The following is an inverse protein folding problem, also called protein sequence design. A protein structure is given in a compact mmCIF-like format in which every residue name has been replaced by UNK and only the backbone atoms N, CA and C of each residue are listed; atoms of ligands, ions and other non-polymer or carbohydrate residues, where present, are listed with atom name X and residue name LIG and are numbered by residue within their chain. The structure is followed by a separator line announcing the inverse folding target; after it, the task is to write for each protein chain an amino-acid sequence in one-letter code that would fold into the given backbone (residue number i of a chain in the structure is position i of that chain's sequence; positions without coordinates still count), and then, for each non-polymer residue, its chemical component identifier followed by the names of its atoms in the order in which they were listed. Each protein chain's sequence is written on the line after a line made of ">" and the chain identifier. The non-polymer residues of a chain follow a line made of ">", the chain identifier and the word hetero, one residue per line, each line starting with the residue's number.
data_IF_414687307299
#
_entry.id   IF_414687307299
#
_cell.length_a   1.000
_cell.length_b   1.000
_cell.length_c   1.000
_cell.angle_alpha   90.00
_cell.angle_beta   90.00
_cell.angle_gamma   90.00
#
_symmetry.space_group_name_H-M   'P 1'
#
loop_
_entity.id
_entity.type
_entity.pdbx_description
1 polymer ?
#
# COMPACT_ATOMS: atom_id res chain seq x y z
N UNK A 1 23.53 20.77 -38.01
CA UNK A 1 23.60 19.81 -36.63
C UNK A 1 23.04 18.39 -37.30
N UNK A 2 24.40 17.41 -37.16
CA UNK A 2 23.55 16.31 -37.78
C UNK A 2 22.65 15.38 -36.86
N UNK A 3 21.67 14.81 -37.97
CA UNK A 3 20.40 13.88 -37.54
C UNK A 3 20.88 12.94 -37.78
N UNK A 4 20.59 11.33 -36.97
CA UNK A 4 21.05 10.45 -37.07
C UNK A 4 18.97 9.54 -37.28
N UNK A 5 18.97 8.79 -38.34
CA UNK A 5 17.43 8.32 -38.51
C UNK A 5 17.25 6.78 -37.84
N UNK A 6 16.87 7.14 -36.93
CA UNK A 6 16.77 6.23 -35.64
C UNK A 6 14.70 5.52 -35.60
N UNK A 7 14.29 6.47 -35.80
CA UNK A 7 12.91 6.52 -35.63
C UNK A 7 11.98 5.16 -36.44
N UNK A 8 12.40 4.82 -37.59
CA UNK A 8 12.05 3.74 -38.17
C UNK A 8 12.43 2.49 -38.41
N UNK A 9 13.49 2.23 -37.07
CA UNK A 9 14.08 1.03 -36.72
C UNK A 9 13.60 0.47 -35.70
N UNK A 10 12.78 -0.47 -35.07
CA UNK A 10 12.18 -1.39 -34.15
C UNK A 10 12.76 -1.58 -33.08
N UNK A 11 14.52 -1.63 -33.49
CA UNK A 11 15.54 -1.72 -32.86
C UNK A 11 15.75 -0.98 -31.74
N UNK A 12 16.02 0.34 -32.64
CA UNK A 12 16.51 1.72 -31.94
C UNK A 12 15.42 2.67 -31.86
N UNK A 13 14.24 2.98 -31.91
CA UNK A 13 13.36 3.48 -31.57
C UNK A 13 13.15 3.70 -30.12
N UNK A 14 13.03 4.53 -29.48
CA UNK A 14 12.75 4.47 -27.75
C UNK A 14 11.42 4.00 -27.68
N UNK A 15 11.28 3.47 -26.82
CA UNK A 15 9.86 2.72 -26.27
C UNK A 15 8.69 4.16 -26.24
N UNK A 16 7.79 3.80 -26.76
CA UNK A 16 6.33 4.61 -26.10
C UNK A 16 5.93 5.03 -25.21
N UNK A 17 5.89 5.56 -24.32
CA UNK A 17 5.37 5.51 -23.06
C UNK A 17 4.52 6.52 -23.00
N UNK A 18 3.06 5.68 -22.37
CA UNK A 18 2.18 7.27 -22.45
C UNK A 18 2.10 7.83 -21.21
N UNK A 19 3.18 7.42 -20.05
CA UNK A 19 2.83 7.88 -18.40
C UNK A 19 4.75 7.97 -18.85
N UNK A 20 5.09 9.49 -18.14
CA UNK A 20 6.17 10.02 -17.59
C UNK A 20 6.76 9.14 -16.27
N UNK A 21 7.47 8.93 -15.60
CA UNK A 21 8.40 7.90 -14.94
C UNK A 21 7.74 9.03 -13.66
N UNK A 22 8.18 10.43 -13.64
CA UNK A 22 7.89 11.06 -12.37
C UNK A 22 6.09 11.21 -12.03
N UNK A 23 5.51 11.66 -13.13
CA UNK A 23 4.34 10.77 -13.66
C UNK A 23 3.45 9.81 -12.31
N UNK A 24 4.03 9.20 -12.99
CA UNK A 24 3.77 7.33 -12.30
C UNK A 24 4.54 7.54 -10.70
N UNK A 25 5.11 7.90 -10.30
CA UNK A 25 5.81 7.80 -9.38
C UNK A 25 4.69 8.77 -8.51
N UNK A 26 4.49 10.03 -8.49
CA UNK A 26 3.58 10.94 -8.12
C UNK A 26 2.38 10.12 -7.59
N UNK A 27 1.61 9.51 -8.78
CA UNK A 27 0.66 8.61 -8.72
C UNK A 27 0.78 7.52 -7.87
N UNK A 28 1.21 7.03 -7.30
CA UNK A 28 1.82 5.84 -6.16
C UNK A 28 1.69 6.65 -5.21
N UNK A 29 2.43 7.75 -5.04
CA UNK A 29 2.69 8.32 -3.43
C UNK A 29 1.05 8.63 -3.74
N UNK A 30 0.10 9.36 -4.18
CA UNK A 30 -0.61 9.60 -4.11
C UNK A 30 -1.95 8.48 -3.33
N UNK A 31 -1.87 7.32 -4.44
CA UNK A 31 -2.40 6.61 -3.79
C UNK A 31 -2.47 5.83 -2.48
N UNK A 32 -1.30 5.70 -1.84
CA UNK A 32 -0.40 5.44 -1.04
C UNK A 32 -1.25 6.45 0.25
N UNK A 33 -0.90 7.53 0.16
CA UNK A 33 -1.33 8.94 1.07
C UNK A 33 -2.70 8.18 1.66
N UNK A 34 -3.70 8.41 0.20
CA UNK A 34 -4.92 7.78 0.13
C UNK A 34 -5.36 6.79 1.04
N UNK A 35 -4.67 5.65 0.95
CA UNK A 35 -4.55 4.49 1.68
C UNK A 35 -4.22 4.18 3.56
N UNK A 36 -3.21 5.24 3.44
CA UNK A 36 -3.02 5.30 4.78
C UNK A 36 -3.64 6.54 5.96
N UNK A 37 -4.68 6.48 4.79
CA UNK A 37 -5.68 7.98 5.84
C UNK A 37 -6.74 7.55 5.55
N UNK A 38 -7.33 6.13 4.95
CA UNK A 38 -8.44 5.77 5.39
C UNK A 38 -8.78 5.72 6.60
N UNK A 39 -10.15 6.23 6.92
CA UNK A 39 -10.67 6.40 8.46
C UNK A 39 -12.03 5.69 8.14
N UNK A 40 -12.93 5.29 9.60
CA UNK A 40 -14.45 4.99 9.78
C UNK A 40 -14.63 6.04 10.62
N UNK A 41 -14.58 7.22 11.00
CA UNK A 41 -14.94 7.90 12.04
C UNK A 41 -16.14 7.43 12.53
N UNK A 42 -17.12 7.44 11.81
CA UNK A 42 -18.46 6.85 12.10
C UNK A 42 -18.79 5.70 12.74
N UNK A 43 -17.81 4.71 12.37
CA UNK A 43 -17.91 3.32 13.25
C UNK A 43 -19.12 3.24 12.46
N UNK A 44 -19.18 3.00 11.42
CA UNK A 44 -20.17 2.13 10.69
C UNK A 44 -20.11 1.16 10.26
N UNK A 45 -18.82 0.80 9.94
CA UNK A 45 -18.06 -0.59 9.78
C UNK A 45 -16.99 -1.53 10.55
N UNK A 46 -17.52 -0.94 11.83
CA UNK A 46 -16.79 -1.84 13.40
C UNK A 46 -17.29 -3.18 13.62
N UNK A 47 -16.50 -4.00 12.60
CA UNK A 47 -16.69 -5.58 13.02
C UNK A 47 -17.16 -5.78 14.64
N UNK A 48 -18.45 -6.22 15.17
CA UNK A 48 -18.42 -6.70 16.62
C UNK A 48 -18.48 -8.02 16.13
N UNK A 49 -17.58 -8.81 17.25
CA UNK A 49 -17.81 -10.25 18.02
C UNK A 49 -18.55 -10.50 18.87
N UNK A 50 -18.73 -11.56 19.24
CA UNK A 50 -19.67 -12.57 20.26
C UNK A 50 -19.29 -12.34 21.37
N UNK A 51 -17.69 -12.35 21.54
CA UNK A 51 -16.83 -12.33 22.77
C UNK A 51 -16.35 -10.64 23.13
N UNK A 52 -17.39 -10.01 22.63
CA UNK A 52 -17.41 -8.46 23.15
C UNK A 52 -16.03 -7.33 22.43
N UNK A 53 -15.03 -8.47 21.30
CA UNK A 53 -14.57 -7.64 20.76
C UNK A 53 -15.19 -6.49 19.69
N UNK A 54 -14.46 -5.42 19.37
CA UNK A 54 -14.54 -4.39 18.73
C UNK A 54 -13.57 -4.29 17.77
N UNK A 55 -13.51 -4.57 16.19
CA UNK A 55 -12.45 -4.36 15.41
C UNK A 55 -12.81 -3.49 14.62
N UNK A 56 -11.95 -2.45 14.43
CA UNK A 56 -11.45 -1.76 13.05
C UNK A 56 -10.79 -2.45 11.77
N UNK A 57 -11.92 -2.61 11.02
CA UNK A 57 -11.58 -3.28 9.74
C UNK A 57 -11.15 -2.36 8.80
N UNK A 58 -11.29 -1.18 9.09
CA UNK A 58 -11.32 -0.20 7.83
C UNK A 58 -9.81 0.88 7.98
N UNK A 59 -9.95 1.42 9.13
CA UNK A 59 -8.58 2.55 9.72
C UNK A 59 -7.39 1.61 9.35
N UNK A 60 -6.09 2.53 8.94
CA UNK A 60 -4.77 2.20 8.70
C UNK A 60 -4.04 1.95 10.57
N UNK A 61 -5.10 1.77 11.50
CA UNK A 61 -4.65 1.13 12.71
C UNK A 61 -5.29 -0.08 13.22
N UNK A 62 -5.30 -0.70 11.90
CA UNK A 62 -6.18 -1.82 12.17
C UNK A 62 -5.32 -3.17 12.02
N UNK A 63 -5.26 -4.33 12.20
CA UNK A 63 -4.54 -4.97 11.42
C UNK A 63 -5.59 -6.44 10.64
N UNK A 64 -5.38 -6.32 9.72
CA UNK A 64 -6.18 -6.90 8.57
C UNK A 64 -5.03 -7.28 7.26
N UNK A 65 -6.12 -8.59 6.47
CA UNK A 65 -4.90 -8.83 5.24
C UNK A 65 -4.64 -7.57 4.35
N UNK A 66 -5.95 -6.88 4.33
CA UNK A 66 -6.03 -5.76 3.30
C UNK A 66 -4.37 -4.75 3.72
N UNK A 67 -4.06 -4.79 4.93
CA UNK A 67 -2.88 -3.85 5.49
C UNK A 67 -1.88 -4.61 5.21
N UNK A 68 -1.49 -6.01 5.12
CA UNK A 68 -0.55 -6.84 4.85
C UNK A 68 -0.25 -6.74 2.85
N UNK A 69 -1.49 -6.36 2.31
CA UNK A 69 -1.39 -6.04 0.90
C UNK A 69 -0.77 -4.85 0.80
N UNK A 70 -1.28 -3.58 1.26
CA UNK A 70 -0.91 -2.30 1.44
C UNK A 70 0.96 -2.03 1.75
N UNK A 71 1.06 -2.70 2.89
CA UNK A 71 2.15 -2.52 3.27
C UNK A 71 3.29 -3.39 2.40
N UNK A 72 3.18 -4.54 1.76
CA UNK A 72 3.92 -5.13 0.38
C UNK A 72 3.63 -4.58 -0.85
N UNK A 73 3.03 -3.53 -0.78
CA UNK A 73 3.39 -2.72 -2.63
C UNK A 73 3.81 -1.53 -1.57
N UNK A 74 3.69 -1.08 -0.80
CA UNK A 74 4.90 -0.18 -0.21
C UNK A 74 6.15 -0.48 0.08
N UNK A 75 5.95 -1.37 -0.12
CA UNK A 75 7.80 -2.17 0.11
C UNK A 75 8.46 -2.61 -1.03
N UNK A 76 7.65 -2.59 -1.94
CA UNK A 76 8.35 -3.33 -3.45
C UNK A 76 8.69 -1.82 -3.80
N UNK A 77 7.98 -0.73 -3.59
CA UNK A 77 8.19 0.65 -4.05
C UNK A 77 9.24 1.31 -3.35
N UNK A 78 9.62 0.94 -2.15
CA UNK A 78 10.58 1.45 -1.32
C UNK A 78 12.34 0.70 -1.91
N UNK A 79 11.83 -0.75 -1.96
CA UNK A 79 12.86 -1.70 -2.83
C UNK A 79 13.48 -1.22 -4.12
N UNK A 80 12.73 -0.93 -5.01
CA UNK A 80 12.77 -0.52 -6.41
C UNK A 80 13.54 1.24 -6.09
N UNK A 81 13.22 1.97 -5.69
CA UNK A 81 12.85 3.43 -5.72
C UNK A 81 14.32 4.15 -4.63
N UNK A 82 14.26 3.31 -3.06
CA UNK A 82 14.67 3.61 -2.08
C UNK A 82 14.10 4.85 -1.25
N UNK A 83 13.06 5.22 -2.25
CA UNK A 83 12.53 5.90 -1.20
C UNK A 83 12.11 6.07 0.53
N UNK A 84 12.41 6.90 1.26
CA UNK A 84 12.56 6.87 2.87
C UNK A 84 11.19 6.64 3.62
N UNK A 85 10.27 7.97 2.48
CA UNK A 85 9.11 8.12 2.99
C UNK A 85 8.43 6.90 3.36
N UNK A 86 8.33 5.68 2.75
CA UNK A 86 7.79 4.54 2.23
C UNK A 86 8.13 3.63 3.13
N UNK A 87 9.42 3.45 3.69
CA UNK A 87 9.95 2.52 4.53
C UNK A 87 9.41 3.23 5.71
N UNK A 88 9.62 4.28 6.27
CA UNK A 88 9.06 5.04 7.52
C UNK A 88 7.39 4.76 7.87
N UNK A 89 6.94 4.64 7.46
CA UNK A 89 5.53 4.24 7.01
C UNK A 89 5.25 3.01 7.13
N UNK A 90 6.14 1.85 6.89
CA UNK A 90 5.80 0.45 7.42
C UNK A 90 6.02 -0.03 8.32
N UNK A 91 7.87 1.08 8.87
CA UNK A 91 8.39 0.88 10.50
C UNK A 91 7.44 1.35 11.39
N UNK A 92 6.58 2.07 10.77
CA UNK A 92 5.96 2.92 11.97
C UNK A 92 4.54 2.04 12.11
N UNK A 93 3.65 1.69 11.20
CA UNK A 93 2.76 0.55 11.12
C UNK A 93 3.13 -0.72 12.20
N UNK A 94 4.16 -1.65 11.98
CA UNK A 94 4.74 -2.28 12.68
C UNK A 94 4.76 -1.83 14.38
N UNK A 95 5.77 -0.79 14.44
CA UNK A 95 6.05 -0.05 15.31
C UNK A 95 4.97 0.07 16.33
N UNK A 96 3.73 0.85 16.05
CA UNK A 96 2.42 0.74 16.62
C UNK A 96 1.99 -0.70 16.64
N UNK A 97 1.43 -1.04 15.90
CA UNK A 97 0.82 -2.91 15.98
C UNK A 97 1.54 -3.94 17.15
N UNK A 98 3.06 -3.68 16.91
CA UNK A 98 3.79 -4.61 18.57
C UNK A 98 3.47 -3.90 19.70
N UNK A 99 3.36 -3.04 19.66
CA UNK A 99 2.90 -1.96 20.99
C UNK A 99 2.10 -1.85 21.62
N UNK A 100 0.52 -2.28 20.96
CA UNK A 100 -0.87 -2.65 21.36
C UNK A 100 -0.82 -3.58 21.66
N UNK A 101 0.05 -4.60 21.03
CA UNK A 101 0.38 -6.13 21.64
C UNK A 101 -0.34 -6.63 20.79
N UNK A 102 -0.05 -8.11 20.33
CA UNK A 102 -0.69 -8.90 19.22
C UNK A 102 -2.05 -9.65 19.69
N UNK A 103 -2.76 -8.96 18.57
CA UNK A 103 -4.17 -9.21 18.18
C UNK A 103 -4.26 -11.07 18.82
N UNK A 104 -5.08 -11.52 19.14
CA UNK A 104 -5.12 -12.76 19.28
C UNK A 104 -5.61 -13.27 17.98
N UNK A 105 -5.32 -13.96 16.76
CA UNK A 105 -5.57 -14.78 15.85
C UNK A 105 -6.40 -13.66 15.19
N UNK A 106 -6.03 -13.71 13.66
CA UNK A 106 -6.60 -13.22 12.67
C UNK A 106 -8.48 -12.97 12.83
N UNK A 107 -9.07 -11.76 11.96
CA UNK A 107 -10.16 -11.77 12.59
C UNK A 107 -10.96 -12.68 11.41
N UNK A 108 -10.94 -13.59 10.62
CA UNK A 108 -11.59 -14.18 9.37
C UNK A 108 -10.90 -15.74 10.05
N UNK A 109 -12.56 -16.06 10.58
CA UNK A 109 -13.16 -17.38 10.85
C UNK A 109 -13.07 -18.09 9.60
N UNK A 110 -12.13 -19.03 9.15
CA UNK A 110 -12.10 -20.01 8.36
C UNK A 110 -13.37 -20.60 8.68
N UNK A 111 -14.39 -20.75 8.47
CA UNK A 111 -15.44 -21.38 8.60
C UNK A 111 -15.58 -23.13 7.65
N UNK A 112 -14.69 -23.62 8.22
CA UNK A 112 -14.73 -25.15 7.68
C UNK A 112 -16.26 -25.49 7.48
N UNK A 113 -16.82 -24.81 6.24
CA UNK A 113 -17.98 -25.95 5.76
C UNK A 113 -17.79 -28.01 5.43
#
# INVERSE_FOLDING_TARGET
>A
MKVWPVKQSPLLRQPERFIARNELQALIEKVTDNLVNIQDETGAFLLRLDDGRVIDTKGWAGWEWTHGVGLYGIYQYYQQTGDIAMRDIIDSWFADRFAEGATSKTSTPWRHS
#
